data_IF_729947608501
#
_entry.id   IF_729947608501
#
_cell.length_a   1.000
_cell.length_b   1.000
_cell.length_c   1.000
_cell.angle_alpha   90.00
_cell.angle_beta   90.00
_cell.angle_gamma   90.00
#
_symmetry.space_group_name_H-M   'P 1'
#
loop_
_entity.id
_entity.type
_entity.pdbx_description
1 polymer ?
#
# COMPACT_ATOMS: atom_id res chain seq x y z
N UNK A 1 1.67 -2.07 17.16
CA UNK A 1 0.88 -2.82 18.28
C UNK A 1 0.97 -4.43 18.12
N UNK A 2 0.55 -5.16 16.75
CA UNK A 2 0.58 -5.98 16.55
C UNK A 2 2.44 -7.06 16.73
N UNK A 3 3.15 -6.05 16.01
CA UNK A 3 4.93 -6.43 16.17
C UNK A 3 4.93 -6.54 17.61
N UNK A 4 4.91 -5.73 18.72
CA UNK A 4 5.34 -5.25 19.66
C UNK A 4 4.55 -6.59 20.42
N UNK A 5 3.49 -7.29 20.05
CA UNK A 5 2.81 -8.60 20.61
C UNK A 5 3.69 -9.91 20.15
N UNK A 6 4.21 -9.67 19.24
CA UNK A 6 4.43 -11.17 18.46
C UNK A 6 5.68 -11.59 19.28
N UNK A 7 5.89 -12.86 19.09
CA UNK A 7 6.58 -13.27 20.03
C UNK A 7 7.75 -13.52 18.50
N UNK A 8 9.69 -13.03 19.41
CA UNK A 8 10.67 -12.78 18.98
C UNK A 8 11.03 -13.76 17.79
N UNK A 9 10.57 -15.08 18.46
CA UNK A 9 11.08 -15.83 17.18
C UNK A 9 10.28 -15.68 16.20
N UNK A 10 8.92 -15.10 15.93
CA UNK A 10 8.56 -15.06 14.73
C UNK A 10 8.39 -13.71 13.94
N UNK A 11 9.16 -13.33 14.46
CA UNK A 11 9.23 -11.66 14.08
C UNK A 11 9.57 -11.74 12.44
N UNK A 12 10.59 -12.46 12.33
CA UNK A 12 11.32 -11.99 10.93
C UNK A 12 10.62 -13.01 9.87
N UNK A 13 9.43 -13.71 10.38
CA UNK A 13 8.52 -15.21 9.25
C UNK A 13 7.61 -13.64 9.34
N UNK A 14 6.79 -13.31 10.50
CA UNK A 14 5.63 -12.42 9.90
C UNK A 14 5.78 -10.85 9.53
N UNK A 15 7.11 -10.27 9.32
CA UNK A 15 7.37 -9.30 9.68
C UNK A 15 8.67 -9.10 9.46
N UNK A 16 8.93 -9.63 7.74
CA UNK A 16 9.94 -9.39 6.84
C UNK A 16 10.84 -8.14 6.57
N UNK A 17 10.24 -6.85 6.74
CA UNK A 17 10.87 -5.77 6.45
C UNK A 17 11.90 -5.60 8.14
N UNK A 18 11.38 -5.92 9.22
CA UNK A 18 12.54 -6.03 10.46
C UNK A 18 14.11 -6.36 9.54
N UNK A 19 13.88 -7.26 9.17
CA UNK A 19 15.10 -8.42 8.29
C UNK A 19 15.56 -7.24 7.35
N UNK A 20 15.11 -6.55 6.45
CA UNK A 20 15.63 -6.12 5.59
C UNK A 20 15.85 -4.34 5.81
N UNK A 21 15.18 -3.90 6.94
CA UNK A 21 16.06 -2.82 7.23
C UNK A 21 17.63 -3.30 7.90
N UNK A 22 18.41 -2.33 7.15
CA UNK A 22 19.70 -2.40 7.71
C UNK A 22 19.85 -1.56 8.44
N UNK A 23 20.80 -1.25 9.52
CA UNK A 23 20.90 -0.79 10.86
C UNK A 23 20.38 0.41 11.69
N UNK A 24 20.24 0.48 12.91
CA UNK A 24 19.40 1.57 13.70
C UNK A 24 19.72 2.97 12.80
N UNK A 25 20.86 3.59 12.30
CA UNK A 25 20.89 4.47 11.68
C UNK A 25 21.05 4.57 10.01
N UNK A 26 19.57 3.38 9.67
CA UNK A 26 19.59 3.64 8.39
C UNK A 26 18.67 4.66 7.61
N UNK A 27 19.19 5.18 6.38
CA UNK A 27 18.42 6.30 5.79
C UNK A 27 17.04 5.63 5.87
N UNK A 28 15.85 6.34 5.43
CA UNK A 28 14.28 5.76 5.62
C UNK A 28 14.24 4.66 4.00
N UNK A 29 15.28 4.90 2.98
CA UNK A 29 15.29 4.46 1.64
C UNK A 29 16.74 3.88 1.86
N UNK A 30 16.84 3.01 2.90
CA UNK A 30 18.15 2.27 2.40
C UNK A 30 17.36 0.58 1.72
N UNK A 31 16.08 0.52 2.29
CA UNK A 31 15.68 -0.70 1.73
C UNK A 31 15.27 -0.97 0.30
N UNK A 32 15.19 0.83 -0.30
CA UNK A 32 14.75 0.69 -1.33
C UNK A 32 16.71 0.48 -2.59
N UNK A 33 17.44 0.78 -1.91
CA UNK A 33 19.15 0.58 -2.19
C UNK A 33 19.26 -1.11 -2.40
N UNK A 34 19.16 -1.80 -1.73
CA UNK A 34 19.48 -3.06 -1.31
C UNK A 34 18.75 -3.60 -1.75
N UNK A 35 17.27 -4.07 -1.81
CA UNK A 35 16.72 -4.99 -2.03
C UNK A 35 15.81 -3.94 -3.44
N UNK A 36 15.15 -5.66 -4.46
CA UNK A 36 15.12 -5.12 -5.53
C UNK A 36 13.10 -5.37 -5.23
N UNK A 37 12.32 -4.56 -5.73
CA UNK A 37 10.84 -4.03 -6.16
C UNK A 37 10.16 -5.28 -5.69
N UNK A 38 10.67 -6.34 -6.02
CA UNK A 38 9.83 -7.57 -5.70
C UNK A 38 10.34 -8.48 -4.59
N UNK A 39 11.47 -8.00 -3.86
CA UNK A 39 11.39 -8.72 -2.63
C UNK A 39 10.82 -7.66 -1.59
N UNK A 40 10.55 -6.81 -1.34
CA UNK A 40 9.98 -5.45 -0.82
C UNK A 40 8.66 -5.98 -1.18
N UNK A 41 7.87 -6.27 -2.11
CA UNK A 41 6.61 -6.19 -2.25
C UNK A 41 6.24 -7.76 -1.67
N UNK A 42 7.03 -9.14 -1.86
CA UNK A 42 6.73 -9.89 -1.27
C UNK A 42 7.12 -9.75 0.32
N UNK A 43 7.90 -8.99 1.12
CA UNK A 43 7.97 -8.98 2.47
C UNK A 43 6.58 -8.27 3.12
N UNK A 44 6.04 -7.18 2.02
CA UNK A 44 5.21 -6.35 2.23
C UNK A 44 3.27 -6.99 2.09
N UNK A 45 3.61 -7.95 1.41
CA UNK A 45 2.24 -9.04 0.78
C UNK A 45 2.32 -9.92 2.26
N UNK A 46 3.38 -10.62 2.93
CA UNK A 46 3.59 -11.12 4.17
C UNK A 46 2.99 -10.63 5.73
N UNK A 47 3.77 -9.38 5.38
CA UNK A 47 3.31 -8.45 6.35
C UNK A 47 2.05 -8.17 6.93
N UNK A 48 1.31 -7.74 5.56
CA UNK A 48 -0.49 -7.65 4.91
C UNK A 48 -1.12 -8.48 5.45
N UNK A 49 -0.56 -9.68 5.45
CA UNK A 49 -0.95 -11.18 5.90
C UNK A 49 -1.25 -11.16 7.17
N UNK A 50 -0.18 -10.88 8.01
CA UNK A 50 -0.43 -11.44 9.63
C UNK A 50 -1.06 -10.17 10.13
N UNK A 51 -1.34 -8.97 9.72
CA UNK A 51 -2.30 -8.00 9.82
C UNK A 51 -4.05 -8.07 9.60
N UNK A 52 -4.00 -8.89 8.40
CA UNK A 52 -5.41 -9.21 8.29
C UNK A 52 -6.69 -9.69 9.08
N UNK A 53 -6.29 -10.65 9.68
CA UNK A 53 -6.93 -10.62 10.72
C UNK A 53 -7.52 -9.25 11.93
N UNK A 54 -6.22 -8.85 12.19
CA UNK A 54 -6.82 -7.37 13.32
C UNK A 54 -7.51 -6.37 12.63
N UNK A 55 -7.18 -6.21 10.70
CA UNK A 55 -7.94 -4.97 10.25
C UNK A 55 -8.57 -5.65 9.80
N UNK A 56 -9.44 -6.89 9.02
CA UNK A 56 -10.64 -7.89 9.07
C UNK A 56 -11.69 -7.13 10.64
N UNK A 57 -11.33 -7.64 11.70
CA UNK A 57 -11.75 -7.12 12.81
C UNK A 57 -12.14 -5.96 13.48
N UNK A 58 -11.13 -5.17 13.00
CA UNK A 58 -11.15 -3.49 13.13
C UNK A 58 -12.40 -3.12 11.98
N UNK A 59 -12.47 -3.56 10.67
CA UNK A 59 -13.11 -3.18 9.84
C UNK A 59 -14.89 -3.32 10.37
N UNK A 60 -15.07 -4.98 10.78
CA UNK A 60 -16.10 -5.42 11.31
C UNK A 60 -16.37 -4.71 12.75
N UNK A 61 -15.64 -4.22 13.27
CA UNK A 61 -16.52 -3.53 14.93
C UNK A 61 -16.81 -2.30 14.52
N UNK A 62 -15.82 -1.50 13.41
CA UNK A 62 -16.59 0.10 13.18
C UNK A 62 -17.82 0.12 12.38
N UNK A 63 -18.11 -1.13 11.55
CA UNK A 63 -19.57 -0.83 11.01
C UNK A 63 -20.14 -1.59 12.31
N UNK A 64 -20.22 -2.59 13.20
CA UNK A 64 -21.16 -2.70 14.06
C UNK A 64 -21.19 -1.75 15.10
N UNK A 65 -20.64 -0.82 15.18
CA UNK A 65 -20.57 0.70 15.55
C UNK A 65 -21.19 1.59 15.07
N UNK A 66 -21.76 1.27 13.73
CA UNK A 66 -22.22 2.13 13.06
C UNK A 66 -21.39 3.34 12.71
N UNK A 67 -20.46 3.48 12.32
CA UNK A 67 -19.24 4.31 11.93
C UNK A 67 -19.01 4.67 10.77
N UNK A 68 -19.13 5.79 10.02
CA UNK A 68 -18.68 6.24 9.03
C UNK A 68 -16.96 6.63 8.79
N UNK A 69 -16.44 5.34 8.05
CA UNK A 69 -14.44 5.16 7.88
C UNK A 69 -14.16 5.68 6.70
N UNK A 70 -13.18 6.18 6.32
CA UNK A 70 -12.21 5.83 5.41
C UNK A 70 -10.38 5.42 5.81
N UNK A 71 -10.88 4.27 5.60
CA UNK A 71 -9.76 3.03 5.88
C UNK A 71 -8.67 2.97 4.40
N UNK A 72 -7.39 3.68 4.91
CA UNK A 72 -6.01 3.87 4.01
C UNK A 72 -4.67 3.20 4.65
N UNK A 73 -4.49 2.50 3.79
CA UNK A 73 -3.11 1.66 4.56
C UNK A 73 -3.14 0.59 3.27
N UNK A 74 -1.32 0.78 3.08
CA UNK A 74 -0.74 -0.03 2.56
C UNK A 74 -0.54 -1.22 2.71
N UNK A 75 -1.07 -2.19 3.29
CA UNK A 75 -1.62 -3.53 3.85
C UNK A 75 -2.74 -3.96 3.54
N UNK A 76 -3.99 -2.82 2.87
CA UNK A 76 -4.70 -3.28 2.70
C UNK A 76 -5.15 -3.77 1.44
N UNK A 77 -4.32 -5.22 0.80
CA UNK A 77 -4.67 -5.99 -0.57
C UNK A 77 -5.94 -6.44 -1.10
N UNK A 78 -6.55 -6.25 -1.80
CA UNK A 78 -7.53 -6.69 -2.77
C UNK A 78 -7.71 -8.10 -2.22
N UNK A 79 -6.89 -8.79 -1.83
CA UNK A 79 -7.14 -9.95 -1.06
C UNK A 79 -7.69 -10.13 -0.08
N UNK A 80 -7.26 -9.52 0.71
CA UNK A 80 -8.06 -9.16 2.33
C UNK A 80 -9.75 -8.80 1.72
N UNK A 81 -9.70 -7.64 0.86
CA UNK A 81 -11.37 -6.91 0.95
C UNK A 81 -12.03 -8.33 0.35
N UNK A 82 -11.59 -9.22 -0.18
CA UNK A 82 -12.44 -10.05 -1.12
C UNK A 82 -12.63 -10.82 0.17
N UNK A 83 -12.27 -11.01 1.10
CA UNK A 83 -12.61 -12.02 2.24
C UNK A 83 -13.34 -11.34 2.81
N UNK A 84 -13.93 -10.33 2.87
CA UNK A 84 -15.00 -9.53 3.76
C UNK A 84 -16.25 -9.42 2.32
N UNK A 85 -16.02 -10.00 1.48
CA UNK A 85 -17.31 -10.34 0.28
C UNK A 85 -18.39 -11.06 0.64
N UNK A 86 -17.71 -12.01 1.57
CA UNK A 86 -18.80 -13.40 1.86
C UNK A 86 -19.17 -12.92 3.20
N UNK A 87 -19.43 -12.06 3.94
CA UNK A 87 -19.90 -11.57 5.16
C UNK A 87 -20.83 -11.13 5.35
N UNK A 88 -21.22 -10.99 6.44
CA UNK A 88 -22.55 -10.02 6.34
C UNK A 88 -22.67 -8.68 6.32
N UNK A 89 -20.87 -8.03 6.78
CA UNK A 89 -20.93 -6.70 6.48
C UNK A 89 -20.41 -6.61 4.91
N UNK A 90 -20.60 -7.38 4.20
CA UNK A 90 -19.90 -6.72 2.81
C UNK A 90 -21.16 -5.68 2.17
N UNK A 91 -21.70 -5.63 2.40
CA UNK A 91 -22.95 -4.75 1.84
C UNK A 91 -22.86 -2.71 2.17
N UNK A 92 -22.09 -2.84 3.28
CA UNK A 92 -21.66 -1.64 3.82
C UNK A 92 -19.86 -1.24 3.75
N UNK A 93 -19.19 -1.91 2.78
CA UNK A 93 -17.96 -1.94 2.72
C UNK A 93 -17.95 -1.22 1.03
N UNK A 94 -17.52 0.03 0.92
CA UNK A 94 -16.98 0.78 -0.06
C UNK A 94 -15.75 0.37 -0.57
N UNK A 95 -15.20 -0.13 -1.63
CA UNK A 95 -13.79 -0.51 -1.68
C UNK A 95 -13.46 0.29 -3.07
N UNK A 96 -12.32 1.24 -3.48
CA UNK A 96 -11.26 1.93 -4.66
C UNK A 96 -10.17 1.23 -4.60
N UNK A 97 -9.24 1.11 -5.68
CA UNK A 97 -7.83 1.03 -5.31
C UNK A 97 -7.37 2.26 -6.34
N UNK A 98 -6.63 2.83 -6.10
CA UNK A 98 -5.60 3.99 -6.74
C UNK A 98 -4.42 3.36 -6.83
N UNK A 99 -3.99 3.33 -8.32
CA UNK A 99 -2.71 2.56 -8.61
C UNK A 99 -1.84 3.67 -9.96
N UNK A 100 -0.62 3.38 -9.54
CA UNK A 100 -0.11 4.21 -10.76
C UNK A 100 0.92 3.47 -11.55
N UNK A 101 0.59 2.91 -12.82
CA UNK A 101 1.49 1.97 -13.82
C UNK A 101 2.91 2.40 -14.34
N UNK A 102 2.43 3.95 -14.86
CA UNK A 102 3.15 4.38 -15.77
C UNK A 102 4.64 5.04 -15.03
N UNK A 103 5.74 4.23 -15.62
CA UNK A 103 6.87 4.49 -14.60
C UNK A 103 7.41 6.27 -14.68
N UNK A 104 7.21 7.01 -15.54
CA UNK A 104 7.62 8.01 -15.92
C UNK A 104 6.80 8.94 -15.58
N UNK A 105 5.28 8.56 -15.24
CA UNK A 105 4.62 9.37 -14.82
C UNK A 105 4.64 9.32 -13.26
N UNK A 106 4.92 8.17 -12.51
CA UNK A 106 5.38 8.10 -11.25
C UNK A 106 6.70 9.23 -11.06
N UNK A 107 7.48 9.00 -11.99
CA UNK A 107 8.67 9.54 -11.76
C UNK A 107 8.64 11.17 -11.44
N UNK A 108 7.73 12.12 -12.99
CA UNK A 108 7.24 13.18 -12.69
C UNK A 108 6.43 13.56 -12.01
N UNK A 109 5.57 12.89 -11.13
CA UNK A 109 4.76 12.86 -9.77
C UNK A 109 5.88 12.93 -8.84
N UNK A 110 6.72 12.01 -8.47
CA UNK A 110 7.97 12.71 -7.46
C UNK A 110 8.18 14.14 -7.25
N UNK A 111 8.65 14.63 -8.61
CA UNK A 111 9.66 15.62 -8.67
C UNK A 111 7.75 16.77 -8.21
N UNK A 112 7.25 16.79 -8.62
CA UNK A 112 6.01 17.33 -8.20
C UNK A 112 5.68 17.59 -6.86
N UNK A 113 5.90 16.84 -6.09
CA UNK A 113 5.88 16.74 -4.73
C UNK A 113 6.49 18.39 -3.60
N UNK A 114 5.79 19.30 -3.17
CA UNK A 114 5.83 20.12 -2.80
C UNK A 114 6.28 19.62 -1.15
N UNK A 115 5.84 18.80 -0.96
CA UNK A 115 5.70 18.41 0.36
C UNK A 115 7.27 18.80 1.14
N UNK A 116 7.78 19.80 2.05
CA UNK A 116 8.71 19.33 2.46
C UNK A 116 9.30 18.54 3.59
N UNK A 117 8.46 17.56 3.88
CA UNK A 117 8.23 16.89 5.00
C UNK A 117 8.29 15.57 4.37
N UNK A 118 8.28 15.10 3.11
CA UNK A 118 8.02 13.96 2.23
C UNK A 118 9.55 13.43 2.69
N UNK A 119 9.10 11.98 3.23
CA UNK A 119 10.64 11.13 2.96
C UNK A 119 10.96 11.11 2.03
N UNK A 120 10.66 11.19 1.12
CA UNK A 120 11.59 10.76 -0.15
C UNK A 120 12.49 12.24 -0.86
N UNK A 121 11.77 13.23 -0.31
CA UNK A 121 12.35 14.86 -0.43
C UNK A 121 14.17 14.63 -0.27
N UNK A 122 14.70 14.32 -0.34
CA UNK A 122 15.97 13.55 0.31
C UNK A 122 16.44 12.99 -0.71
N UNK A 123 15.76 11.78 -1.47
CA UNK A 123 15.70 11.03 -2.22
C UNK A 123 16.03 11.48 -4.11
N UNK A 124 15.18 12.64 -3.80
CA UNK A 124 14.89 13.22 -5.20
C UNK A 124 16.01 13.66 -5.91
N UNK A 125 17.34 14.04 -4.54
CA UNK A 125 18.35 14.40 -5.27
C UNK A 125 19.25 13.32 -6.31
N UNK A 126 18.70 12.25 -6.09
CA UNK A 126 19.26 10.97 -6.80
C UNK A 126 18.53 10.19 -7.62
N UNK A 127 18.91 10.23 -8.66
CA UNK A 127 18.22 9.72 -9.75
C UNK A 127 18.06 8.40 -9.68
N UNK A 128 19.36 7.60 -9.19
CA UNK A 128 19.43 6.23 -9.27
C UNK A 128 17.99 5.76 -8.38
N UNK A 129 18.13 6.39 -6.98
CA UNK A 129 17.36 6.20 -6.05
C UNK A 129 15.52 6.39 -6.30
N UNK A 130 15.79 7.79 -7.15
CA UNK A 130 14.21 7.93 -8.18
C UNK A 130 13.58 6.82 -8.60
N UNK A 131 14.84 5.98 -9.74
CA UNK A 131 14.80 5.40 -10.79
C UNK A 131 14.09 3.77 -9.88
N UNK A 132 14.33 3.81 -8.85
CA UNK A 132 14.22 2.30 -8.29
C UNK A 132 12.96 2.50 -6.66
N UNK A 133 12.61 3.98 -6.47
CA UNK A 133 11.62 4.27 -5.62
C UNK A 133 9.91 3.76 -6.87
N UNK A 134 10.41 4.47 -7.68
CA UNK A 134 8.99 4.56 -9.16
C UNK A 134 9.16 3.25 -9.19
N UNK A 135 9.90 2.14 -9.51
CA UNK A 135 9.63 0.89 -9.82
C UNK A 135 9.18 0.14 -8.82
N UNK A 136 9.45 0.43 -7.19
CA UNK A 136 8.59 -0.25 -6.41
C UNK A 136 7.66 0.15 -6.46
N UNK A 137 7.15 1.38 -6.40
CA UNK A 137 5.53 2.19 -6.54
C UNK A 137 4.89 1.39 -7.72
N UNK A 138 5.30 1.08 -9.01
CA UNK A 138 4.62 0.68 -10.24
C UNK A 138 4.32 -0.90 -9.91
N UNK A 139 5.52 -1.85 -9.19
CA UNK A 139 5.83 -3.24 -9.14
C UNK A 139 4.31 -3.39 -8.19
N UNK A 140 4.25 -2.30 -7.26
CA UNK A 140 2.89 -2.90 -6.36
C UNK A 140 1.77 -2.54 -6.81
N UNK A 141 1.91 -1.22 -7.88
CA UNK A 141 0.25 -0.68 -8.38
C UNK A 141 -0.09 -1.83 -9.50
N UNK A 142 0.96 -2.71 -10.12
CA UNK A 142 0.91 -3.80 -11.21
C UNK A 142 0.17 -4.63 -10.39
N UNK A 143 1.09 -4.98 -9.23
CA UNK A 143 0.21 -6.48 -8.55
C UNK A 143 -1.09 -6.07 -7.83
N UNK A 144 -1.57 -4.40 -7.56
CA UNK A 144 -2.76 -4.45 -6.96
C UNK A 144 -4.04 -4.55 -7.96
N UNK A 145 -3.40 -3.80 -8.91
CA UNK A 145 -4.14 -3.71 -10.19
C UNK A 145 -5.04 -5.11 -10.55
N UNK A 146 -3.93 -5.90 -10.93
CA UNK A 146 -4.60 -7.63 -11.30
C UNK A 146 -4.96 -8.29 -10.21
N UNK A 147 -4.69 -7.69 -8.79
CA UNK A 147 -5.45 -8.82 -8.28
C UNK A 147 -6.61 -8.14 -7.91
N UNK A 148 -7.01 -6.40 -7.83
CA UNK A 148 -8.50 -6.13 -7.86
C UNK A 148 -9.13 -6.55 -8.92
N UNK A 149 -8.59 -6.42 -10.09
CA UNK A 149 -9.27 -6.79 -11.48
C UNK A 149 -9.76 -8.43 -11.28
N UNK A 150 -8.97 -9.33 -10.77
CA UNK A 150 -9.56 -10.71 -10.50
C UNK A 150 -10.67 -10.79 -9.25
N UNK A 151 -10.58 -10.23 -8.56
CA UNK A 151 -11.73 -9.74 -7.64
C UNK A 151 -12.85 -8.80 -7.93
N UNK A 152 -13.11 -8.19 -9.23
CA UNK A 152 -13.88 -7.77 -9.22
C UNK A 152 -14.11 -6.38 -8.51
N UNK A 153 -12.96 -5.86 -7.88
CA UNK A 153 -12.90 -4.62 -7.77
C UNK A 153 -12.57 -3.05 -8.60
N UNK A 154 -12.80 -2.09 -7.96
CA UNK A 154 -12.69 -1.49 -9.23
C UNK A 154 -10.97 -0.76 -8.79
N UNK A 155 -10.60 -0.35 -9.95
CA UNK A 155 -9.32 0.11 -9.73
C UNK A 155 -9.17 1.10 -10.79
N UNK A 156 -8.24 2.20 -10.69
CA UNK A 156 -8.01 3.89 -10.50
C UNK A 156 -6.35 4.23 -11.24
N UNK A 157 -6.25 3.98 -12.56
CA UNK A 157 -4.99 4.48 -12.79
C UNK A 157 -4.66 5.80 -12.77
N UNK A 158 -4.40 6.51 -11.41
CA UNK A 158 -4.12 8.14 -11.06
C UNK A 158 -3.20 8.75 -11.95
N UNK A 159 -2.13 7.99 -12.45
CA UNK A 159 -1.02 8.71 -13.29
C UNK A 159 -1.31 9.76 -13.84
N UNK A 160 -2.60 10.21 -14.72
CA UNK A 160 -2.76 11.56 -15.91
C UNK A 160 -4.21 11.32 -14.93
N UNK A 161 -4.48 13.03 -15.29
CA UNK A 161 -5.77 13.46 -14.56
C UNK A 161 -6.71 12.87 -13.55
N UNK A 162 -5.19 12.93 -12.36
CA UNK A 162 -5.37 12.74 -10.43
C UNK A 162 -6.99 13.37 -10.89
N UNK A 163 -7.25 14.97 -10.12
CA UNK A 163 -8.92 15.60 -10.42
C UNK A 163 -10.05 14.99 -10.65
N UNK A 164 -9.48 14.79 -12.21
CA UNK A 164 -10.90 14.41 -12.86
C UNK A 164 -11.23 13.16 -12.58
N UNK A 165 -10.09 12.15 -12.38
CA UNK A 165 -10.14 10.68 -12.11
C UNK A 165 -11.02 10.73 -10.52
N UNK A 166 -10.30 11.39 -9.47
CA UNK A 166 -10.96 11.69 -8.37
C UNK A 166 -12.36 12.05 -8.06
N UNK A 167 -12.70 13.36 -8.71
CA UNK A 167 -14.11 13.58 -9.27
C UNK A 167 -15.27 12.81 -9.56
N UNK A 168 -14.92 12.12 -10.71
CA UNK A 168 -15.52 11.11 -11.35
C UNK A 168 -15.91 10.06 -10.21
N UNK A 169 -14.97 9.32 -9.42
CA UNK A 169 -14.97 8.07 -8.36
C UNK A 169 -16.05 8.66 -7.18
N UNK A 170 -15.44 10.32 -6.58
CA UNK A 170 -16.50 10.52 -5.64
C UNK A 170 -17.92 11.31 -6.11
N UNK A 171 -18.50 10.99 -7.34
CA UNK A 171 -19.87 10.65 -7.97
C UNK A 171 -20.44 8.87 -7.68
N UNK A 172 -19.76 8.43 -7.65
CA UNK A 172 -20.47 6.61 -8.17
C UNK A 172 -19.65 6.45 -6.50
N UNK A 173 -19.46 6.88 -5.11
CA UNK A 173 -19.09 6.92 -3.90
C UNK A 173 -20.36 7.45 -3.03
#
# INVERSE_FOLDING_TARGET
MVLACTPKSQINKKFPYEKLQLEKDATPYQDMIYNSPRILLRAEITESKTLWLSTRRMIEHLIDCQQDYIIDGVHLMPVLVNQLKGTRYWKQIRSVYLVKTDLDEIKDGFSRSESRHDWLSSALKDKDLVDKTARMVQTKSVYIADQAEKNGFTVVDTGKDFEQKLNALSRKF
#
